data_IF_914515166216
#
_entry.id   IF_914515166216
#
_cell.length_a   1.000
_cell.length_b   1.000
_cell.length_c   1.000
_cell.angle_alpha   90.00
_cell.angle_beta   90.00
_cell.angle_gamma   90.00
#
_symmetry.space_group_name_H-M   'P 1'
#
loop_
_entity.id
_entity.type
_entity.pdbx_description
1 polymer ?
#
# COMPACT_ATOMS: atom_id res chain seq x y z
N UNK A 1 7.22 -9.42 33.43
CA UNK A 1 9.03 -9.07 32.85
C UNK A 1 9.37 -7.32 33.79
N UNK A 2 10.67 -7.43 34.23
CA UNK A 2 11.10 -6.43 35.02
C UNK A 2 11.32 -5.05 34.50
N UNK A 3 11.15 -4.27 35.57
CA UNK A 3 11.84 -3.00 35.25
C UNK A 3 13.33 -2.84 34.93
N UNK A 4 13.43 -1.69 33.75
CA UNK A 4 15.02 -1.78 33.70
C UNK A 4 15.41 -0.33 34.12
N UNK A 5 16.43 -0.76 34.73
CA UNK A 5 17.30 0.30 35.92
C UNK A 5 18.48 0.42 35.14
N UNK A 6 18.87 1.39 34.44
CA UNK A 6 20.03 1.92 34.55
C UNK A 6 21.07 2.02 35.09
N UNK A 7 22.34 1.45 34.82
CA UNK A 7 23.30 0.93 36.22
C UNK A 7 23.44 2.49 36.74
N UNK A 8 23.33 3.64 35.66
CA UNK A 8 24.17 4.76 35.61
C UNK A 8 22.99 6.19 35.45
N UNK A 9 22.83 7.53 36.38
CA UNK A 9 22.74 8.64 35.63
C UNK A 9 23.44 9.20 34.45
N UNK A 10 22.71 9.53 33.25
CA UNK A 10 23.30 10.38 32.29
C UNK A 10 22.88 11.71 32.30
N UNK A 11 23.68 12.18 32.14
CA UNK A 11 23.74 14.30 31.86
C UNK A 11 24.48 14.41 31.05
N UNK A 12 23.94 14.72 29.67
CA UNK A 12 24.65 15.57 28.84
C UNK A 12 23.86 17.31 28.31
N UNK A 13 24.80 17.77 29.04
CA UNK A 13 24.37 18.89 29.05
C UNK A 13 24.26 19.98 27.92
N UNK A 14 25.42 19.49 27.15
CA UNK A 14 25.11 19.80 25.92
C UNK A 14 26.21 19.02 25.05
N UNK A 15 26.14 18.13 23.56
CA UNK A 15 27.11 17.84 23.06
C UNK A 15 27.01 18.24 21.81
N UNK A 16 28.33 19.01 21.23
CA UNK A 16 28.01 19.63 20.10
C UNK A 16 28.65 18.76 19.21
N UNK A 17 28.65 18.32 17.35
CA UNK A 17 29.08 17.99 16.58
C UNK A 17 29.42 19.13 15.66
N UNK A 18 30.83 19.43 14.89
CA UNK A 18 30.42 20.37 13.53
C UNK A 18 31.09 19.78 12.47
N UNK A 19 30.75 19.72 11.47
CA UNK A 19 30.95 19.31 9.94
C UNK A 19 31.85 18.04 10.09
N UNK A 20 30.61 17.15 10.46
CA UNK A 20 30.34 15.32 10.24
C UNK A 20 30.44 14.97 9.46
N UNK A 21 31.01 13.72 9.16
CA UNK A 21 30.82 13.38 7.71
C UNK A 21 30.72 11.48 8.32
N UNK A 22 29.44 11.46 7.71
CA UNK A 22 29.02 10.02 7.67
C UNK A 22 28.92 9.41 6.60
N UNK A 23 29.56 8.15 6.69
CA UNK A 23 30.14 7.22 4.96
C UNK A 23 29.72 6.26 4.85
N UNK A 24 29.03 5.88 3.88
CA UNK A 24 28.19 4.69 3.75
C UNK A 24 28.00 4.48 2.67
N UNK A 25 26.44 4.14 2.13
CA UNK A 25 25.84 3.90 0.87
C UNK A 25 25.28 5.09 -0.33
N UNK A 26 25.55 6.67 0.96
CA UNK A 26 25.24 7.31 0.95
C UNK A 26 26.16 8.46 1.88
N UNK A 27 26.96 9.59 1.10
CA UNK A 27 28.07 10.67 2.24
C UNK A 27 26.82 11.47 2.65
N UNK A 28 26.68 11.62 3.93
CA UNK A 28 26.40 12.54 4.65
C UNK A 28 27.09 13.85 5.13
N UNK A 29 26.90 14.59 5.08
CA UNK A 29 27.45 16.01 5.74
C UNK A 29 27.09 16.94 7.01
N UNK A 30 26.95 16.39 8.02
CA UNK A 30 26.41 17.12 9.38
C UNK A 30 26.73 18.42 9.27
N UNK A 31 26.56 19.37 9.26
CA UNK A 31 26.95 20.73 9.46
C UNK A 31 27.04 20.84 10.72
N UNK A 32 26.05 21.24 11.88
CA UNK A 32 26.15 21.08 13.00
C UNK A 32 24.83 19.77 13.44
N UNK A 33 25.33 19.36 14.74
CA UNK A 33 24.37 18.86 15.36
C UNK A 33 24.49 19.15 17.16
N UNK A 34 23.56 19.42 17.62
CA UNK A 34 23.18 19.34 18.95
C UNK A 34 22.75 18.26 19.51
N UNK A 35 23.15 17.40 21.07
CA UNK A 35 22.34 17.03 21.63
C UNK A 35 22.54 17.15 23.08
N UNK A 36 21.09 17.52 23.75
CA UNK A 36 21.01 17.42 25.09
C UNK A 36 19.49 15.99 25.66
N UNK A 37 20.88 15.45 26.73
CA UNK A 37 19.34 13.88 27.17
C UNK A 37 20.17 14.13 28.46
N UNK A 38 19.58 13.73 29.14
CA UNK A 38 19.21 13.03 30.50
C UNK A 38 18.66 12.02 30.81
N UNK A 39 18.89 11.02 31.56
CA UNK A 39 18.93 10.12 31.92
C UNK A 39 18.54 9.69 33.04
N UNK A 40 18.01 10.02 34.26
CA UNK A 40 18.07 10.26 35.48
C UNK A 40 16.85 8.77 36.60
N UNK A 41 17.22 8.07 37.23
CA UNK A 41 16.29 7.04 37.70
C UNK A 41 15.62 6.51 36.62
N UNK A 42 16.05 6.41 35.29
CA UNK A 42 15.23 5.74 34.52
C UNK A 42 14.16 6.39 33.68
N UNK A 43 14.35 7.93 34.17
CA UNK A 43 13.40 8.48 33.03
C UNK A 43 14.45 9.70 32.64
N UNK A 44 14.41 9.39 31.10
CA UNK A 44 14.81 9.63 30.35
C UNK A 44 14.32 11.23 29.25
N UNK A 45 14.69 12.46 29.20
CA UNK A 45 14.28 13.08 28.73
C UNK A 45 15.26 13.94 27.56
N UNK A 46 14.86 14.11 26.55
CA UNK A 46 15.23 14.31 25.32
C UNK A 46 15.11 16.11 25.18
N UNK A 47 16.02 16.74 25.13
CA UNK A 47 15.77 18.19 25.78
C UNK A 47 15.78 18.60 24.50
N UNK A 48 16.73 18.22 23.62
CA UNK A 48 17.15 18.81 22.30
C UNK A 48 18.31 17.48 21.26
N UNK A 49 17.64 17.13 20.07
CA UNK A 49 18.49 16.82 18.93
C UNK A 49 18.27 17.53 18.10
N UNK A 50 19.14 17.89 17.53
CA UNK A 50 18.92 19.37 16.27
C UNK A 50 19.87 18.78 15.64
N UNK A 51 19.81 18.88 14.18
CA UNK A 51 20.74 18.35 13.17
C UNK A 51 20.68 19.01 11.55
N UNK A 52 21.43 19.69 11.48
CA UNK A 52 21.64 20.33 10.27
C UNK A 52 22.57 19.67 8.98
N UNK A 53 22.13 18.98 8.12
CA UNK A 53 22.94 17.71 7.05
C UNK A 53 22.60 18.71 5.90
N UNK A 54 23.87 18.03 4.94
CA UNK A 54 23.43 17.71 3.46
C UNK A 54 21.74 17.25 2.73
N UNK A 55 21.33 16.34 3.72
CA UNK A 55 20.06 15.71 3.52
C UNK A 55 18.94 16.44 3.76
N UNK A 56 18.81 17.09 4.78
CA UNK A 56 17.71 18.48 5.62
C UNK A 56 17.94 18.52 6.76
N UNK A 57 17.01 19.22 7.79
CA UNK A 57 17.09 19.64 8.95
C UNK A 57 16.35 18.16 9.76
N UNK A 58 16.77 17.85 11.59
CA UNK A 58 16.12 17.05 12.25
C UNK A 58 15.91 18.23 13.12
N UNK A 59 14.91 17.86 14.06
CA UNK A 59 14.82 19.15 15.67
C UNK A 59 13.83 17.60 16.32
N UNK A 60 14.29 16.74 17.41
CA UNK A 60 13.60 15.75 17.97
C UNK A 60 13.93 16.32 19.79
N UNK A 61 12.69 16.21 20.37
CA UNK A 61 12.61 16.26 21.60
C UNK A 61 11.44 14.75 22.08
N UNK A 62 11.62 14.70 23.46
CA UNK A 62 10.90 14.58 23.83
C UNK A 62 11.06 13.57 25.49
N UNK A 63 10.51 12.60 26.13
CA UNK A 63 10.46 11.66 27.51
C UNK A 63 10.25 10.68 26.83
N UNK A 64 10.82 9.74 27.78
CA UNK A 64 11.02 8.25 27.93
C UNK A 64 11.27 7.67 29.06
N UNK A 65 10.38 6.89 29.42
CA UNK A 65 10.16 6.41 31.27
C UNK A 65 10.87 4.70 30.80
N UNK A 66 11.53 4.19 31.27
CA UNK A 66 11.97 2.78 31.75
C UNK A 66 11.52 1.90 32.42
N UNK A 67 10.51 2.79 33.49
CA UNK A 67 9.44 1.49 34.28
C UNK A 67 8.46 1.87 34.29
N UNK A 68 7.21 0.80 34.57
CA UNK A 68 5.89 0.89 34.94
C UNK A 68 5.55 0.18 33.42
N UNK A 69 4.87 0.98 33.33
CA UNK A 69 4.12 0.82 31.31
C UNK A 69 5.14 0.90 30.15
N UNK A 70 6.38 1.72 30.57
CA UNK A 70 7.21 2.51 29.35
C UNK A 70 6.48 3.59 29.00
N UNK A 71 6.20 4.66 29.07
CA UNK A 71 5.88 5.62 28.87
C UNK A 71 6.46 6.31 27.88
N UNK A 72 6.30 6.50 26.63
CA UNK A 72 6.93 7.71 26.09
C UNK A 72 6.46 8.61 25.62
N UNK A 73 6.58 10.43 24.84
CA UNK A 73 6.07 10.94 24.59
C UNK A 73 7.47 11.87 23.35
N UNK A 74 7.77 11.51 22.20
CA UNK A 74 8.99 11.70 21.43
C UNK A 74 8.41 12.19 19.94
N UNK A 75 8.69 13.98 19.90
CA UNK A 75 8.49 14.46 18.72
C UNK A 75 9.55 14.63 17.87
N UNK A 76 9.49 14.06 16.37
CA UNK A 76 10.57 14.60 15.62
C UNK A 76 9.84 15.34 14.27
N UNK A 77 10.65 16.37 14.31
CA UNK A 77 10.44 17.43 12.68
C UNK A 77 11.69 17.07 12.08
N UNK A 78 11.57 16.89 10.85
CA UNK A 78 12.17 17.08 9.50
C UNK A 78 12.19 17.92 8.59
N UNK A 79 12.51 18.65 7.97
CA UNK A 79 12.72 18.68 6.75
C UNK A 79 13.69 18.70 5.69
N UNK A 80 13.05 17.88 4.85
CA UNK A 80 13.66 17.35 3.48
C UNK A 80 14.75 17.56 2.52
N UNK A 81 16.05 17.50 2.36
CA UNK A 81 16.70 18.68 1.35
C UNK A 81 17.33 17.21 0.27
N UNK A 82 16.61 16.06 -0.21
CA UNK A 82 16.66 15.26 -1.09
C UNK A 82 15.50 15.11 -2.30
N UNK A 83 16.40 15.30 -3.22
CA UNK A 83 15.21 15.06 -4.95
C UNK A 83 14.71 13.41 -4.09
N UNK A 84 13.40 13.59 -4.98
CA UNK A 84 12.16 14.61 -5.46
C UNK A 84 11.50 15.14 -4.51
N UNK A 85 12.09 14.79 -3.16
CA UNK A 85 11.22 15.59 -1.73
C UNK A 85 11.69 16.64 -1.25
N UNK A 86 12.56 17.58 -1.85
CA UNK A 86 13.35 18.33 -1.19
C UNK A 86 12.44 19.63 -0.90
N UNK A 87 12.56 20.18 0.44
CA UNK A 87 11.49 20.76 1.07
C UNK A 87 10.12 20.21 1.74
N UNK A 88 9.84 18.56 1.81
CA UNK A 88 9.21 17.98 2.16
C UNK A 88 9.12 17.91 3.98
N UNK A 89 8.56 18.61 4.84
CA UNK A 89 8.73 18.33 5.98
C UNK A 89 7.57 17.64 7.00
N UNK A 90 8.18 16.29 7.61
CA UNK A 90 8.07 15.38 8.28
C UNK A 90 7.87 15.81 9.28
N UNK A 91 6.21 15.41 10.19
CA UNK A 91 6.15 15.41 11.39
C UNK A 91 5.94 14.27 12.38
N UNK A 92 6.57 13.27 13.11
CA UNK A 92 6.38 12.12 13.21
C UNK A 92 6.21 12.28 14.86
N UNK A 93 4.80 11.70 15.73
CA UNK A 93 5.19 11.82 16.89
C UNK A 93 4.88 10.31 17.60
N UNK A 94 5.47 9.76 18.18
CA UNK A 94 5.25 8.72 19.23
C UNK A 94 4.88 8.72 20.59
N UNK A 95 3.88 8.02 21.21
CA UNK A 95 3.22 8.57 22.03
C UNK A 95 2.68 7.38 23.18
N UNK A 96 2.36 7.58 23.99
CA UNK A 96 1.32 6.03 24.64
C UNK A 96 2.53 5.50 25.54
N UNK A 97 2.16 4.22 25.82
CA UNK A 97 3.34 2.98 26.37
C UNK A 97 3.84 2.12 25.94
N UNK A 98 5.12 1.34 25.93
CA UNK A 98 5.67 0.39 25.24
C UNK A 98 4.98 -0.93 25.35
N UNK A 99 4.44 -1.45 26.32
CA UNK A 99 4.06 -2.33 27.16
C UNK A 99 2.39 -2.32 27.44
N UNK A 100 1.91 -1.39 26.81
CA UNK A 100 0.54 -0.90 26.79
C UNK A 100 0.03 -0.76 25.27
N UNK A 101 -0.54 0.83 25.05
CA UNK A 101 -0.80 0.84 23.71
C UNK A 101 0.21 2.22 23.32
N UNK A 102 1.07 1.96 22.07
CA UNK A 102 1.51 2.69 21.76
C UNK A 102 0.93 4.00 19.90
N UNK A 103 0.88 4.61 20.84
CA UNK A 103 0.01 5.38 18.98
C UNK A 103 1.71 6.25 18.75
N UNK A 104 1.30 6.38 17.22
CA UNK A 104 2.34 7.05 16.19
C UNK A 104 1.61 7.73 15.23
N UNK A 105 1.99 9.19 15.13
CA UNK A 105 1.14 9.91 14.09
C UNK A 105 2.42 10.35 13.23
N UNK A 106 2.07 10.68 11.88
CA UNK A 106 3.14 10.97 10.68
C UNK A 106 2.31 12.13 10.07
N UNK A 107 2.92 13.02 9.74
CA UNK A 107 1.88 14.27 9.35
C UNK A 107 2.99 14.48 8.36
N UNK A 108 2.90 13.94 6.81
CA UNK A 108 3.70 15.06 5.77
C UNK A 108 2.85 16.20 5.31
N UNK A 109 3.68 16.98 4.75
CA UNK A 109 3.66 17.89 4.28
C UNK A 109 4.60 19.35 2.73
N UNK A 110 4.66 19.03 2.10
CA UNK A 110 5.10 19.23 1.14
C UNK A 110 4.86 19.05 -0.58
N UNK A 111 5.51 18.11 -0.89
CA UNK A 111 5.42 17.34 -2.43
C UNK A 111 4.45 16.35 -2.26
N UNK A 112 4.59 15.80 -0.97
CA UNK A 112 3.87 14.85 -0.40
C UNK A 112 2.47 15.31 0.61
N UNK A 113 1.84 15.26 0.35
CA UNK A 113 1.02 15.87 1.93
C UNK A 113 -0.09 14.28 1.88
N UNK A 114 0.23 13.80 3.50
CA UNK A 114 -0.32 12.69 3.88
C UNK A 114 -0.46 12.55 5.64
N UNK A 115 -1.76 12.28 6.20
CA UNK A 115 -1.88 11.63 7.36
C UNK A 115 -1.72 10.44 7.70
N UNK A 116 -1.01 9.96 8.32
CA UNK A 116 -1.28 8.95 8.86
C UNK A 116 -0.65 8.68 10.69
N UNK A 117 -2.16 7.76 11.03
CA UNK A 117 -1.56 7.62 12.51
C UNK A 117 -2.16 5.93 12.57
N UNK A 118 -1.09 5.52 13.35
CA UNK A 118 -1.07 3.81 13.58
C UNK A 118 -1.13 3.66 15.51
N UNK A 119 -1.97 2.80 16.09
CA UNK A 119 -2.08 2.27 16.98
C UNK A 119 -1.87 1.10 17.55
N UNK A 120 -1.00 0.68 17.88
CA UNK A 120 -0.78 -0.86 18.43
C UNK A 120 -0.28 -1.15 19.94
N UNK A 121 -1.05 -2.45 20.39
CA UNK A 121 0.25 -3.50 21.46
C UNK A 121 0.58 -3.85 21.06
N UNK A 122 2.14 -3.49 21.66
CA UNK A 122 3.04 -4.23 21.01
C UNK A 122 3.19 -5.87 21.76
N UNK A 123 2.91 -5.81 22.99
CA UNK A 123 2.59 -6.72 23.87
C UNK A 123 1.99 -7.30 23.48
N UNK A 124 1.06 -7.56 23.46
CA UNK A 124 -0.52 -8.29 22.93
C UNK A 124 -0.11 -9.27 21.73
N UNK A 125 -0.13 -10.77 21.83
CA UNK A 125 -0.03 -12.07 20.84
C UNK A 125 -0.88 -11.37 19.79
N UNK A 126 -0.60 -11.85 18.49
CA UNK A 126 -0.96 -11.04 17.48
C UNK A 126 -1.07 -10.12 17.02
N UNK A 127 -0.48 -9.02 17.54
CA UNK A 127 -0.19 -7.75 17.23
C UNK A 127 -1.41 -6.63 16.91
N UNK A 128 -1.98 -6.49 17.80
CA UNK A 128 -3.05 -5.51 17.67
C UNK A 128 -2.63 -4.53 16.68
N UNK A 129 -3.39 -3.67 15.47
CA UNK A 129 -2.85 -2.79 14.77
C UNK A 129 -4.12 -2.36 14.01
N UNK A 130 -3.77 -1.01 14.47
CA UNK A 130 -5.24 0.26 13.76
C UNK A 130 -4.30 1.06 13.24
N UNK A 131 -4.58 1.50 12.09
CA UNK A 131 -3.87 2.40 10.91
C UNK A 131 -5.00 2.45 10.00
N UNK A 132 -4.82 4.41 9.99
CA UNK A 132 -5.76 5.10 9.20
C UNK A 132 -4.52 6.07 8.47
N UNK A 133 -4.55 5.64 6.98
CA UNK A 133 -3.78 6.48 6.26
C UNK A 133 -5.01 7.46 5.33
N UNK A 134 -4.46 8.92 5.24
CA UNK A 134 -5.66 10.29 4.65
C UNK A 134 -4.23 10.88 3.85
N UNK A 135 -5.37 11.11 2.86
CA UNK A 135 -4.48 12.19 2.22
C UNK A 135 -5.56 12.77 0.76
N UNK A 136 -5.48 14.36 0.66
CA UNK A 136 -6.17 15.11 0.30
C UNK A 136 -6.02 15.01 -1.52
N UNK A 137 -4.82 14.39 -1.73
CA UNK A 137 -3.91 14.30 -3.30
C UNK A 137 -2.81 13.79 -2.95
N UNK A 138 -2.53 12.82 -3.44
CA UNK A 138 -1.05 12.55 -3.91
C UNK A 138 -0.70 12.58 -5.37
N UNK A 139 0.46 12.71 -5.94
CA UNK A 139 0.92 13.01 -7.41
C UNK A 139 2.01 12.33 -7.49
N UNK A 140 2.39 11.67 -8.93
CA UNK A 140 3.08 11.34 -9.46
C UNK A 140 3.87 11.88 -10.92
N UNK A 141 4.87 12.12 -10.68
CA UNK A 141 6.18 12.63 -10.15
C UNK A 141 5.54 13.92 -9.34
N UNK A 142 6.76 13.49 -7.83
CA UNK A 142 6.56 14.39 -6.78
C UNK A 142 7.49 15.67 -7.01
N UNK A 143 7.40 15.83 -8.50
CA UNK A 143 8.29 17.42 -8.67
C UNK A 143 7.97 17.31 -10.53
N UNK A 144 7.88 18.48 -10.94
CA UNK A 144 7.69 18.68 -12.42
C UNK A 144 6.46 19.09 -12.59
N UNK A 145 6.16 18.23 -14.07
CA UNK A 145 4.69 17.83 -13.90
C UNK A 145 4.18 16.76 -13.62
N UNK A 146 2.33 16.80 -13.22
CA UNK A 146 1.90 15.50 -12.49
C UNK A 146 1.63 14.95 -13.64
N UNK A 147 1.70 13.13 -13.59
CA UNK A 147 0.91 12.48 -14.99
C UNK A 147 0.63 11.71 -13.90
N UNK A 148 -0.02 11.20 -12.72
CA UNK A 148 -0.53 10.36 -11.56
C UNK A 148 -1.13 11.07 -11.01
N UNK A 149 -2.04 10.99 -10.22
CA UNK A 149 -3.25 11.41 -9.63
C UNK A 149 -4.23 10.45 -8.39
N UNK A 150 -4.15 10.28 -7.36
CA UNK A 150 -4.61 9.92 -5.94
C UNK A 150 -5.50 10.88 -5.53
N UNK A 151 -6.85 11.36 -5.23
CA UNK A 151 -7.55 12.43 -4.96
C UNK A 151 -8.56 11.68 -3.64
N UNK A 152 -8.45 12.16 -2.74
CA UNK A 152 -9.31 11.63 -1.34
C UNK A 152 -8.82 10.03 -0.75
N UNK A 153 -7.31 10.07 -0.84
CA UNK A 153 -6.85 8.57 -0.75
C UNK A 153 -7.34 8.80 1.26
N UNK A 154 -8.48 7.49 1.36
CA UNK A 154 -8.77 7.22 2.37
C UNK A 154 -8.35 5.72 3.04
N UNK A 155 -7.02 4.71 3.74
CA UNK A 155 -7.10 3.86 4.10
C UNK A 155 -6.94 3.26 5.41
N UNK A 156 -7.66 2.10 5.46
CA UNK A 156 -7.74 1.79 6.99
C UNK A 156 -7.23 0.23 7.04
N UNK A 157 -6.77 -0.32 8.34
CA UNK A 157 -6.27 -1.69 8.30
C UNK A 157 -6.67 -1.70 9.97
N UNK A 158 -7.47 -2.91 10.38
CA UNK A 158 -7.97 -2.56 11.78
C UNK A 158 -7.80 -4.43 11.99
N UNK A 159 -7.25 -4.85 13.13
CA UNK A 159 -7.66 -5.95 13.41
C UNK A 159 -6.63 -6.60 14.45
N UNK A 160 -5.89 -7.85 14.44
CA UNK A 160 -4.95 -8.27 14.85
C UNK A 160 -3.87 -9.28 13.36
N UNK A 161 -2.53 -9.71 13.13
CA UNK A 161 -2.10 -10.09 12.10
C UNK A 161 -2.90 -11.64 11.89
N UNK A 162 -3.59 -12.09 13.40
CA UNK A 162 -4.70 -13.62 12.81
C UNK A 162 -5.64 -13.06 12.53
N UNK A 163 -6.77 -11.94 12.04
CA UNK A 163 -7.23 -11.57 11.73
C UNK A 163 -7.70 -10.20 11.52
N UNK A 164 -7.51 -9.78 10.14
CA UNK A 164 -7.75 -8.08 10.19
C UNK A 164 -8.48 -7.92 9.14
N UNK A 165 -8.66 -6.57 8.90
CA UNK A 165 -9.73 -5.93 7.52
C UNK A 165 -8.95 -5.25 7.11
N UNK A 166 -9.12 -4.94 6.00
CA UNK A 166 -8.67 -3.52 5.07
C UNK A 166 -9.50 -3.26 3.90
N UNK A 167 -9.95 -1.43 4.30
CA UNK A 167 -10.59 -1.00 3.67
C UNK A 167 -9.81 0.56 2.68
N UNK A 168 -10.05 0.36 1.71
CA UNK A 168 -9.54 1.49 0.76
C UNK A 168 -10.21 2.20 0.29
N UNK A 169 -10.35 3.81 0.36
CA UNK A 169 -11.22 4.07 -1.41
C UNK A 169 -10.00 5.26 -1.92
N UNK A 170 -10.21 5.76 -3.39
CA UNK A 170 -9.58 6.70 -3.66
C UNK A 170 -9.93 6.88 -5.18
N UNK A 171 -10.16 8.55 -5.30
CA UNK A 171 -10.05 8.67 -7.15
C UNK A 171 -8.59 8.87 -7.49
N UNK A 172 -8.60 8.06 -8.80
CA UNK A 172 -7.32 7.85 -9.59
C UNK A 172 -7.58 9.11 -10.43
N UNK A 173 -6.49 9.40 -11.23
CA UNK A 173 -6.76 9.42 -12.88
C UNK A 173 -4.98 9.79 -13.20
N UNK A 174 -4.58 9.71 -14.56
CA UNK A 174 -3.22 9.77 -15.03
C UNK A 174 -2.97 9.59 -16.45
N UNK A 175 -2.16 9.52 -17.01
CA UNK A 175 -1.44 9.42 -18.42
C UNK A 175 -1.81 7.89 -18.13
N UNK A 176 -2.67 7.91 -19.97
CA UNK A 176 -3.55 6.49 -20.37
C UNK A 176 -4.16 5.76 -19.22
N UNK A 177 -4.87 6.49 -18.27
CA UNK A 177 -5.32 5.90 -16.98
C UNK A 177 -6.74 6.83 -16.90
N UNK A 178 -7.76 6.58 -17.49
CA UNK A 178 -9.26 6.99 -17.38
C UNK A 178 -9.41 7.31 -16.04
N UNK A 179 -10.18 8.43 -15.43
CA UNK A 179 -10.33 8.63 -14.38
C UNK A 179 -11.39 7.15 -13.75
N UNK A 180 -10.86 7.11 -12.35
CA UNK A 180 -11.73 6.13 -11.85
C UNK A 180 -12.26 6.18 -10.48
N UNK A 181 -12.71 5.88 -9.63
CA UNK A 181 -12.63 5.60 -8.33
C UNK A 181 -12.90 4.11 -7.86
N UNK A 182 -11.77 3.80 -7.30
CA UNK A 182 -11.40 2.65 -6.67
C UNK A 182 -11.95 2.26 -5.45
N UNK A 183 -13.00 1.71 -4.92
CA UNK A 183 -12.84 1.02 -3.57
C UNK A 183 -12.52 -0.73 -3.21
N UNK A 184 -12.03 -1.31 -2.07
CA UNK A 184 -11.68 -1.82 -1.76
C UNK A 184 -12.15 -2.28 -0.88
N UNK A 185 -12.36 -3.64 -0.04
CA UNK A 185 -12.93 -4.08 1.18
C UNK A 185 -12.26 -5.73 1.39
N UNK A 186 -11.01 -6.09 2.30
CA UNK A 186 -10.68 -7.52 2.37
C UNK A 186 -10.64 -7.42 4.00
N UNK A 187 -10.75 -8.96 4.29
CA UNK A 187 -9.96 -9.45 5.26
C UNK A 187 -9.05 -10.78 5.15
N UNK A 188 -8.35 -10.63 5.98
CA UNK A 188 -7.06 -11.48 6.59
C UNK A 188 -6.08 -11.34 7.35
N UNK A 189 -5.15 -13.12 7.43
CA UNK A 189 -4.78 -13.48 8.11
C UNK A 189 -3.53 -13.71 7.87
N UNK A 190 -2.50 -14.51 8.72
CA UNK A 190 -1.09 -14.54 8.26
C UNK A 190 -0.48 -15.89 6.96
N UNK A 191 -1.69 -16.11 6.67
CA UNK A 191 -2.01 -17.04 5.76
C UNK A 191 -3.03 -16.93 4.68
N UNK A 192 -3.85 -16.07 4.48
CA UNK A 192 -4.78 -15.55 3.47
C UNK A 192 -5.08 -14.12 3.70
N UNK A 193 -5.40 -13.74 2.39
CA UNK A 193 -6.92 -12.62 2.33
C UNK A 193 -7.91 -12.67 1.04
N UNK A 194 -9.06 -12.85 1.93
CA UNK A 194 -10.11 -12.39 1.30
C UNK A 194 -10.65 -11.48 0.65
N UNK A 195 -10.30 -11.09 -0.71
CA UNK A 195 -11.07 -10.18 -1.32
C UNK A 195 -12.60 -10.38 -1.11
N UNK A 196 -12.69 -9.53 -0.13
CA UNK A 196 -14.52 -9.16 -0.14
C UNK A 196 -15.57 -8.39 -1.37
N UNK A 197 -14.58 -7.48 -1.67
CA UNK A 197 -14.99 -6.64 -2.55
C UNK A 197 -13.74 -5.60 -3.12
N UNK A 198 -13.61 -5.66 -3.90
CA UNK A 198 -12.68 -4.31 -5.11
C UNK A 198 -13.66 -4.06 -5.91
N UNK A 199 -13.87 -2.79 -6.20
CA UNK A 199 -14.22 -2.39 -7.27
C UNK A 199 -13.48 -0.78 -7.74
N UNK A 200 -13.71 -1.37 -9.09
CA UNK A 200 -13.42 0.19 -10.22
C UNK A 200 -14.46 0.80 -11.13
N UNK A 201 -14.69 2.00 -10.76
CA UNK A 201 -16.12 2.58 -11.56
C UNK A 201 -15.34 3.87 -12.16
N UNK A 202 -15.49 3.08 -13.57
CA UNK A 202 -14.22 3.80 -14.71
C UNK A 202 -15.15 3.78 -16.20
N UNK A 203 -14.94 4.64 -17.03
CA UNK A 203 -15.09 4.27 -18.14
C UNK A 203 -17.31 4.13 -18.23
N UNK A 204 -17.82 5.19 -17.14
CA UNK A 204 -19.07 5.14 -17.48
C UNK A 204 -19.60 3.80 -17.05
N UNK A 205 -18.53 2.81 -16.55
CA UNK A 205 -19.13 1.61 -16.02
C UNK A 205 -18.29 1.01 -14.67
N UNK A 206 -18.19 -0.33 -14.88
CA UNK A 206 -17.99 -0.79 -13.28
C UNK A 206 -17.65 -2.06 -13.28
N UNK A 207 -16.20 -1.73 -13.04
CA UNK A 207 -15.45 -3.40 -12.57
C UNK A 207 -15.52 -3.80 -11.12
N UNK A 208 -15.71 -4.98 -10.77
CA UNK A 208 -16.10 -5.87 -9.59
C UNK A 208 -15.38 -7.00 -9.25
N UNK A 209 -14.55 -7.29 -8.70
CA UNK A 209 -13.39 -8.18 -8.21
C UNK A 209 -13.64 -8.72 -6.57
N UNK A 210 -14.34 -10.01 -7.07
CA UNK A 210 -13.72 -10.78 -5.32
C UNK A 210 -12.81 -12.04 -5.61
N UNK A 211 -12.07 -11.95 -4.43
CA UNK A 211 -10.92 -13.13 -4.53
C UNK A 211 -10.75 -13.67 -3.35
N UNK A 212 -10.15 -14.52 -3.59
CA UNK A 212 -9.33 -15.59 -2.16
C UNK A 212 -7.73 -15.87 -2.40
N UNK A 213 -6.72 -15.12 -1.83
CA UNK A 213 -5.31 -15.57 -2.06
C UNK A 213 -4.88 -16.30 -0.66
N UNK A 214 -4.25 -17.46 -0.78
CA UNK A 214 -3.96 -18.38 0.13
C UNK A 214 -2.59 -18.77 -0.35
N UNK A 215 -1.53 -18.17 1.10
CA UNK A 215 -0.26 -18.79 0.96
C UNK A 215 0.35 -19.39 2.07
N UNK A 216 -0.02 -20.57 2.54
CA UNK A 216 -0.29 -21.60 3.67
C UNK A 216 0.42 -22.65 3.50
N UNK A 217 1.01 -23.25 2.30
CA UNK A 217 1.61 -23.96 1.48
C UNK A 217 2.72 -23.57 0.47
N UNK A 218 1.22 -22.78 -0.69
CA UNK A 218 1.56 -22.67 -1.68
C UNK A 218 0.99 -21.18 -2.26
N UNK A 219 1.72 -20.39 -2.97
CA UNK A 219 0.43 -18.87 -3.71
C UNK A 219 -0.47 -19.73 -4.46
N UNK A 220 -1.68 -20.23 -3.67
CA UNK A 220 -2.94 -20.16 -4.52
C UNK A 220 -4.58 -18.91 -4.35
N UNK A 221 -4.94 -18.99 -5.70
CA UNK A 221 -6.03 -17.83 -5.66
C UNK A 221 -7.06 -18.69 -6.39
N UNK A 222 -8.59 -17.90 -6.20
CA UNK A 222 -9.98 -17.89 -6.87
C UNK A 222 -10.38 -16.70 -6.57
N UNK A 223 -10.49 -16.18 -8.12
CA UNK A 223 -11.15 -15.32 -8.72
C UNK A 223 -11.99 -15.06 -9.54
N UNK A 224 -12.95 -14.11 -9.21
CA UNK A 224 -14.50 -13.60 -9.72
C UNK A 224 -14.42 -12.42 -10.30
N UNK A 225 -13.99 -11.99 -11.32
CA UNK A 225 -14.18 -10.27 -12.05
C UNK A 225 -15.35 -10.51 -12.87
N UNK A 226 -16.36 -9.57 -12.29
CA UNK A 226 -17.51 -8.66 -13.45
C UNK A 226 -17.02 -7.31 -14.16
N UNK A 227 -17.41 -7.50 -15.10
CA UNK A 227 -17.63 -5.91 -15.95
C UNK A 227 -18.85 -5.61 -16.82
N UNK A 228 -19.30 -4.54 -15.71
CA UNK A 228 -20.89 -4.60 -16.40
C UNK A 228 -20.65 -2.92 -17.01
N UNK A 229 -20.32 -2.84 -17.70
CA UNK A 229 -21.03 -1.70 -19.12
C UNK A 229 -19.83 -0.84 -19.12
N UNK A 230 -18.29 -1.34 -19.49
CA UNK A 230 -17.43 -0.95 -19.59
C UNK A 230 -17.27 0.30 -21.07
N UNK A 231 -17.38 0.97 -20.88
CA UNK A 231 -17.20 2.00 -22.24
C UNK A 231 -16.15 2.70 -22.90
N UNK A 232 -15.49 1.90 -23.84
CA UNK A 232 -14.01 2.90 -24.05
C UNK A 232 -14.26 3.63 -25.20
N UNK A 233 -15.52 4.20 -25.89
CA UNK A 233 -15.80 4.94 -26.61
C UNK A 233 -14.98 6.40 -26.89
N UNK A 234 -14.78 7.17 -25.66
CA UNK A 234 -14.07 8.52 -24.98
C UNK A 234 -12.71 8.01 -25.44
N UNK A 235 -12.37 6.92 -24.58
CA UNK A 235 -10.85 6.90 -24.37
C UNK A 235 -10.44 6.28 -26.11
N UNK A 236 -10.99 5.27 -26.46
CA UNK A 236 -10.28 4.44 -27.50
C UNK A 236 -11.68 4.61 -28.48
N UNK A 237 -11.54 5.98 -29.15
CA UNK A 237 -12.56 6.53 -30.45
C UNK A 237 -12.54 5.18 -31.70
N UNK A 238 -11.26 4.77 -31.82
CA UNK A 238 -10.81 4.10 -32.53
C UNK A 238 -11.08 2.65 -32.86
N UNK A 239 -12.00 2.16 -31.67
CA UNK A 239 -12.43 0.86 -31.70
C UNK A 239 -13.58 1.44 -30.40
N UNK A 240 -14.72 1.71 -30.38
CA UNK A 240 -15.72 2.24 -29.40
C UNK A 240 -16.09 0.48 -28.94
N UNK A 241 -16.51 0.66 -27.88
CA UNK A 241 -16.52 -0.88 -27.39
C UNK A 241 -17.68 -0.39 -26.09
N UNK A 242 -18.70 -1.18 -25.78
CA UNK A 242 -19.62 -1.42 -24.55
C UNK A 242 -19.76 -2.62 -24.00
N UNK A 243 -18.38 -3.02 -23.49
CA UNK A 243 -19.11 -4.63 -22.81
C UNK A 243 -19.18 -4.96 -21.56
N UNK A 244 -19.96 -5.61 -21.58
CA UNK A 244 -20.36 -6.59 -19.95
C UNK A 244 -19.76 -8.02 -19.90
N UNK A 245 -19.24 -9.05 -18.32
CA UNK A 245 -18.38 -9.47 -18.19
C UNK A 245 -18.71 -10.33 -17.59
N UNK A 246 -18.07 -11.70 -17.09
CA UNK A 246 -18.05 -12.50 -15.97
C UNK A 246 -16.90 -13.45 -16.51
N UNK A 247 -15.76 -13.42 -15.52
CA UNK A 247 -14.40 -14.14 -15.52
C UNK A 247 -13.88 -14.95 -14.49
N UNK A 248 -13.63 -16.25 -14.05
CA UNK A 248 -13.29 -16.62 -13.25
C UNK A 248 -12.41 -17.07 -13.28
N UNK A 249 -11.02 -17.11 -12.59
CA UNK A 249 -9.79 -17.79 -12.58
C UNK A 249 -9.12 -18.60 -10.77
N UNK A 250 -8.64 -19.61 -11.24
CA UNK A 250 -7.96 -20.09 -10.73
C UNK A 250 -6.55 -20.57 -10.56
N UNK A 251 -6.11 -20.49 -9.23
CA UNK A 251 -4.60 -21.27 -10.10
C UNK A 251 -3.57 -21.53 -8.64
N UNK A 252 -2.44 -21.65 -9.03
CA UNK A 252 -0.89 -22.04 -7.80
C UNK A 252 0.15 -21.52 -8.41
N UNK A 253 0.99 -21.20 -7.63
CA UNK A 253 2.26 -21.33 -7.83
C UNK A 253 2.93 -21.75 -6.69
N UNK A 254 4.27 -22.58 -7.03
CA UNK A 254 4.73 -23.05 -6.63
C UNK A 254 6.24 -23.93 -6.68
N UNK A 255 7.13 -23.48 -6.11
CA UNK A 255 8.12 -23.99 -6.58
C UNK A 255 8.87 -23.13 -8.22
N UNK A 256 8.33 -22.07 -8.28
CA UNK A 256 8.66 -21.27 -9.54
C UNK A 256 8.07 -21.95 -10.29
N UNK A 257 6.85 -22.72 -10.09
CA UNK A 257 6.27 -23.44 -11.58
C UNK A 257 4.46 -22.99 -11.30
N UNK A 258 3.72 -22.43 -12.31
CA UNK A 258 2.26 -22.26 -12.28
C UNK A 258 1.97 -23.05 -13.22
N UNK A 259 0.10 -23.18 -12.58
CA UNK A 259 -0.78 -23.11 -12.69
C UNK A 259 -1.97 -22.68 -13.38
N UNK A 260 -2.80 -22.32 -13.94
CA UNK A 260 -4.01 -21.65 -14.01
C UNK A 260 -5.05 -22.35 -14.72
N UNK A 261 -6.19 -22.10 -14.16
CA UNK A 261 -7.47 -22.35 -15.13
C UNK A 261 -8.34 -21.05 -14.93
N UNK A 262 -9.48 -20.56 -15.70
CA UNK A 262 -10.30 -19.95 -16.45
C UNK A 262 -11.83 -20.78 -16.33
N UNK A 263 -12.15 -21.34 -15.51
CA UNK A 263 -13.48 -22.12 -15.43
C UNK A 263 -14.62 -21.12 -16.29
N UNK A 264 -14.47 -20.12 -16.43
CA UNK A 264 -15.61 -19.55 -17.20
C UNK A 264 -15.27 -18.30 -17.48
N UNK A 265 -15.14 -18.04 -18.79
CA UNK A 265 -15.06 -16.56 -19.64
C UNK A 265 -16.40 -16.27 -20.69
N UNK A 266 -16.91 -15.12 -19.91
CA UNK A 266 -18.13 -14.89 -20.82
C UNK A 266 -17.59 -12.84 -21.21
N UNK A 267 -18.08 -12.95 -21.98
CA UNK A 267 -18.04 -11.27 -22.73
C UNK A 267 -19.03 -11.32 -23.81
N UNK A 268 -20.04 -10.35 -23.50
CA UNK A 268 -21.07 -9.53 -24.01
C UNK A 268 -20.99 -8.15 -24.57
N UNK A 269 -21.43 -8.03 -25.59
CA UNK A 269 -21.68 -6.27 -25.64
C UNK A 269 -22.03 -6.22 -26.63
N UNK A 270 -20.90 -5.39 -27.51
CA UNK A 270 -20.87 -4.44 -28.77
C UNK A 270 -19.35 -3.86 -28.86
N UNK A 271 -18.89 -4.01 -30.39
CA UNK A 271 -17.49 -2.82 -30.41
C UNK A 271 -18.04 -2.79 -31.59
N UNK A 272 -17.75 -1.60 -32.42
CA UNK A 272 -17.71 -0.99 -33.45
C UNK A 272 -19.45 -0.98 -34.11
N UNK A 273 -20.12 -1.04 -33.12
CA UNK A 273 -21.72 -1.42 -33.50
C UNK A 273 -21.86 -2.82 -33.88
N UNK A 274 -20.89 -4.11 -33.95
CA UNK A 274 -20.74 -5.15 -34.03
C UNK A 274 -21.12 -5.80 -32.62
N UNK A 275 -21.93 -7.00 -32.28
CA UNK A 275 -22.66 -7.48 -31.30
C UNK A 275 -21.26 -8.19 -31.02
N UNK A 276 -21.11 -8.46 -29.98
CA UNK A 276 -19.58 -9.60 -29.10
C UNK A 276 -20.46 -10.61 -28.41
N UNK A 277 -19.83 -11.76 -28.55
CA UNK A 277 -20.21 -13.15 -27.91
C UNK A 277 -18.58 -13.74 -27.33
N UNK A 278 -18.63 -13.81 -26.26
CA UNK A 278 -17.17 -14.80 -25.82
C UNK A 278 -17.55 -15.63 -24.69
N UNK A 279 -17.79 -16.96 -25.19
CA UNK A 279 -17.67 -17.82 -24.16
C UNK A 279 -17.09 -19.06 -24.10
N UNK A 280 -16.23 -19.71 -22.96
CA UNK A 280 -15.01 -20.42 -23.05
C UNK A 280 -14.59 -20.67 -21.47
N UNK A 281 -13.70 -21.39 -21.97
CA UNK A 281 -12.35 -21.97 -20.55
C UNK A 281 -11.36 -22.30 -21.48
N UNK A 282 -10.79 -22.44 -20.11
CA UNK A 282 -8.89 -22.12 -20.58
C UNK A 282 -8.15 -22.71 -19.46
N UNK A 283 -7.08 -23.57 -19.59
CA UNK A 283 -5.97 -24.22 -18.72
C UNK A 283 -4.76 -23.87 -19.52
N UNK A 284 -4.09 -23.64 -18.97
CA UNK A 284 -2.47 -23.18 -18.82
C UNK A 284 -1.38 -23.70 -17.72
N UNK A 285 -0.38 -23.20 -18.26
CA UNK A 285 0.56 -24.05 -17.08
C UNK A 285 2.10 -23.55 -17.16
N UNK A 286 3.33 -23.19 -16.31
CA UNK A 286 4.31 -22.86 -16.98
C UNK A 286 5.31 -23.53 -18.25
N UNK A 287 5.03 -24.96 -17.99
CA UNK A 287 5.50 -25.17 -19.72
C UNK A 287 4.69 -25.28 -20.61
N UNK A 288 3.72 -24.10 -20.81
CA UNK A 288 3.07 -23.27 -22.37
C UNK A 288 2.60 -24.37 -22.49
N UNK A 289 1.88 -25.41 -21.19
CA UNK A 289 0.89 -26.52 -21.71
C UNK A 289 -0.46 -25.91 -21.81
N UNK A 290 -1.07 -25.65 -23.21
CA UNK A 290 -2.33 -24.68 -22.84
C UNK A 290 -3.11 -26.07 -23.47
N UNK A 291 -4.82 -26.18 -22.70
CA UNK A 291 -6.08 -26.83 -23.08
C UNK A 291 -6.84 -25.68 -22.92
N UNK A 292 -7.79 -25.79 -24.24
CA UNK A 292 -8.89 -25.38 -24.68
C UNK A 292 -9.35 -26.42 -24.82
N UNK A 293 -10.62 -26.27 -23.63
CA UNK A 293 -11.64 -27.24 -24.27
C UNK A 293 -13.05 -26.80 -24.94
N UNK A 294 -13.41 -25.86 -25.09
CA UNK A 294 -14.15 -24.81 -26.21
C UNK A 294 -14.06 -23.59 -25.59
N UNK A 295 -13.60 -22.27 -26.78
CA UNK A 295 -13.86 -21.02 -26.87
C UNK A 295 -13.94 -20.54 -27.96
N UNK A 296 -15.39 -19.92 -27.89
CA UNK A 296 -16.39 -19.39 -28.29
C UNK A 296 -16.04 -17.97 -29.05
N UNK A 297 -16.19 -17.49 -30.01
CA UNK A 297 -16.26 -16.07 -30.65
C UNK A 297 -16.98 -15.75 -31.30
N UNK A 298 -17.73 -14.26 -31.07
CA UNK A 298 -18.35 -14.06 -32.03
C UNK A 298 -17.77 -12.43 -32.26
N UNK A 299 -17.74 -12.19 -33.60
CA UNK A 299 -18.01 -10.08 -33.50
C UNK A 299 -18.48 -10.03 -34.52
N UNK A 300 -19.60 -9.78 -34.72
CA UNK A 300 -20.77 -9.40 -35.65
C UNK A 300 -20.78 -10.71 -36.76
N UNK A 301 -20.93 -10.75 -37.94
CA UNK A 301 -21.22 -11.66 -38.42
C UNK A 301 -20.12 -12.46 -38.61
N UNK A 302 -18.90 -12.43 -38.11
CA UNK A 302 -17.54 -13.24 -37.89
C UNK A 302 -17.93 -13.96 -36.68
N UNK A 303 -17.45 -15.52 -36.57
CA UNK A 303 -17.07 -16.26 -35.07
C UNK A 303 -15.76 -17.16 -35.74
N UNK A 304 -15.24 -17.65 -34.73
CA UNK A 304 -14.32 -18.70 -34.63
C UNK A 304 -14.46 -19.58 -33.17
N UNK A 305 -14.11 -21.02 -33.72
CA UNK A 305 -14.59 -21.86 -32.78
C UNK A 305 -13.33 -22.35 -32.20
N UNK A 306 -12.23 -22.01 -31.37
CA UNK A 306 -11.31 -22.90 -30.42
C UNK A 306 -11.37 -24.10 -29.83
N UNK A 307 -11.08 -25.12 -30.22
CA UNK A 307 -10.73 -26.32 -29.17
C UNK A 307 -8.98 -27.06 -29.44
N UNK A 308 -8.54 -27.53 -28.68
CA UNK A 308 -7.48 -28.13 -29.02
C UNK A 308 -6.14 -28.03 -27.43
N UNK A 309 -5.12 -28.70 -28.25
CA UNK A 309 -4.35 -28.85 -27.01
C UNK A 309 -2.99 -28.22 -27.41
N UNK A 310 -1.82 -27.07 -26.73
CA UNK A 310 -0.59 -26.62 -27.58
C UNK A 310 0.44 -26.75 -26.06
N UNK A 311 1.47 -27.82 -26.24
CA UNK A 311 2.35 -27.80 -25.80
C UNK A 311 3.64 -28.51 -26.37
#
# INVERSE_FOLDING_TARGET
>A
MTDVHLPLNLNIEEFKGEQLRVTGDTDITVRTMLLKVSSIDGNTKLDALDIDSSQGIVNASGTAQLSDNWPLDITLNSTLNVEPLKGEKVKLKVGGALREQLEIGVNLSGPVDMDLRAQTRLAEAGLPLNVEVNSKQIYWPFTGEKQYQADDLKLKLTGKMTDYTLSMRTAVKGLEIPPATITLDAKGNEQQVNLDKLTVAALEGKTELKALLDWQQAISWRGELTLNGINTAKEIPEWPSKLNGLIKTRGSLYGGTWQMEVPELKLTGNVKQNKVNVDGTLKGNSYMQWMIPGLHLELGPNSAEVKGELG
#
